data_IF_112841457459
#
_entry.id   IF_112841457459
#
_cell.length_a   1.000
_cell.length_b   1.000
_cell.length_c   1.000
_cell.angle_alpha   90.00
_cell.angle_beta   90.00
_cell.angle_gamma   90.00
#
_symmetry.space_group_name_H-M   'P 1'
#
loop_
_entity.id
_entity.type
_entity.pdbx_description
1 polymer ?
#
# COMPACT_ATOMS: atom_id res chain seq x y z
N UNK A 1 18.80 0.54 -8.50
CA UNK A 1 17.22 0.10 -8.12
C UNK A 1 17.48 -0.84 -6.96
N UNK A 2 16.62 -0.42 -5.95
CA UNK A 2 16.50 -0.89 -4.42
C UNK A 2 15.43 -1.82 -4.45
N UNK A 3 15.77 -2.39 -3.05
CA UNK A 3 14.22 -2.91 -2.88
C UNK A 3 13.95 -2.78 -1.07
N UNK A 4 12.55 -3.12 -0.69
CA UNK A 4 12.32 -2.58 0.66
C UNK A 4 11.10 -3.63 1.16
N UNK A 5 11.93 -4.47 2.61
CA UNK A 5 10.97 -5.26 3.24
C UNK A 5 11.00 -4.87 4.41
N UNK A 6 9.49 -4.86 5.56
CA UNK A 6 9.07 -4.50 6.71
C UNK A 6 7.66 -5.30 6.97
N UNK A 7 7.68 -5.56 8.13
CA UNK A 7 6.07 -5.91 8.62
C UNK A 7 5.50 -5.30 9.36
N UNK A 8 4.39 -4.60 9.08
CA UNK A 8 3.80 -3.09 9.97
C UNK A 8 2.66 -4.06 10.70
N UNK A 9 2.44 -4.04 12.50
CA UNK A 9 1.30 -4.33 13.37
C UNK A 9 -0.10 -2.96 12.80
N UNK A 10 -1.10 -3.49 12.42
CA UNK A 10 -2.19 -2.87 12.70
C UNK A 10 -3.29 -3.27 13.58
N UNK A 11 -4.51 -2.90 14.47
CA UNK A 11 -4.89 -2.81 15.80
C UNK A 11 -6.78 -3.45 14.45
N UNK A 12 -6.22 -4.16 13.67
CA UNK A 12 -7.46 -4.29 13.53
C UNK A 12 -7.44 -6.02 12.37
N UNK A 13 -8.54 -6.69 12.26
CA UNK A 13 -9.04 -7.82 11.60
C UNK A 13 -8.36 -7.87 9.83
N UNK A 14 -8.15 -8.60 9.40
CA UNK A 14 -7.51 -8.94 8.25
C UNK A 14 -8.57 -8.34 6.92
N UNK A 15 -9.88 -8.56 6.80
CA UNK A 15 -10.70 -8.00 5.98
C UNK A 15 -10.87 -6.80 6.25
N UNK A 16 -11.11 -5.94 7.58
CA UNK A 16 -11.20 -4.54 7.71
C UNK A 16 -9.86 -3.85 6.94
N UNK A 17 -8.96 -4.52 7.30
CA UNK A 17 -7.42 -4.33 6.76
C UNK A 17 -7.32 -3.74 5.29
N UNK A 18 -7.89 -5.05 4.31
CA UNK A 18 -8.08 -4.51 3.25
C UNK A 18 -9.18 -4.31 2.85
N UNK A 19 -10.03 -3.89 3.32
CA UNK A 19 -11.09 -2.71 2.93
C UNK A 19 -10.29 -1.33 3.08
N UNK A 20 -9.64 -1.35 3.74
CA UNK A 20 -8.78 0.41 4.42
C UNK A 20 -8.02 0.34 3.00
N UNK A 21 -7.62 -0.97 2.18
CA UNK A 21 -6.54 -0.82 1.70
C UNK A 21 -6.86 -0.28 0.17
N UNK A 22 -8.43 -0.67 0.04
CA UNK A 22 -8.59 -1.56 -1.54
C UNK A 22 -10.33 -0.41 -1.41
N UNK A 23 -10.71 0.42 -0.98
CA UNK A 23 -11.64 0.94 -0.76
C UNK A 23 -11.56 2.47 -0.86
N UNK A 24 -11.85 3.18 -2.27
CA UNK A 24 -11.45 4.56 -2.20
C UNK A 24 -11.97 5.54 -0.86
N UNK A 25 -13.08 5.59 -0.79
CA UNK A 25 -13.89 6.05 0.76
C UNK A 25 -13.31 5.68 1.82
N UNK A 26 -12.63 4.49 2.36
CA UNK A 26 -11.84 4.28 3.73
C UNK A 26 -10.59 4.65 3.07
N UNK A 27 -9.45 4.91 2.00
CA UNK A 27 -8.13 5.33 1.96
C UNK A 27 -8.61 6.85 2.28
N UNK A 28 -9.34 7.50 1.69
CA UNK A 28 -9.77 8.96 1.77
C UNK A 28 -10.22 9.43 3.84
N UNK A 29 -10.55 8.36 4.32
CA UNK A 29 -10.61 8.62 5.37
C UNK A 29 -9.33 8.46 6.35
N UNK A 30 -8.73 7.32 6.02
CA UNK A 30 -7.31 7.30 6.86
C UNK A 30 -5.83 8.18 6.07
N UNK A 31 -6.11 8.71 5.06
CA UNK A 31 -5.10 9.53 4.87
C UNK A 31 -5.77 11.09 4.48
N UNK A 32 -6.92 11.44 4.69
CA UNK A 32 -7.22 12.89 4.40
C UNK A 32 -7.26 13.35 3.40
N UNK A 33 -6.69 12.66 1.92
CA UNK A 33 -6.68 13.11 0.73
C UNK A 33 -7.11 12.24 -0.09
N UNK A 34 -7.60 13.23 -1.53
CA UNK A 34 -8.06 11.88 -2.46
C UNK A 34 -7.52 11.03 -3.06
N UNK A 35 -8.74 9.73 -3.13
CA UNK A 35 -8.10 8.47 -3.59
C UNK A 35 -9.01 8.27 -4.78
N UNK A 36 -8.32 7.56 -6.06
CA UNK A 36 -9.29 6.45 -6.82
C UNK A 36 -8.39 4.99 -6.77
N UNK A 37 -9.45 4.23 -6.68
CA UNK A 37 -9.26 2.87 -6.11
C UNK A 37 -10.29 1.79 -6.20
N UNK A 38 -9.81 0.78 -7.21
CA UNK A 38 -10.70 -0.35 -7.28
C UNK A 38 -10.14 -1.30 -7.11
N UNK A 39 -11.47 -2.66 -6.59
CA UNK A 39 -11.07 -3.94 -6.16
C UNK A 39 -10.53 -4.67 -7.45
N UNK A 40 -10.47 -4.48 -8.50
CA UNK A 40 -10.43 -4.73 -9.74
C UNK A 40 -9.12 -5.22 -10.20
N UNK A 41 -8.52 -6.05 -10.57
CA UNK A 41 -7.32 -6.40 -11.26
C UNK A 41 -6.99 -5.44 -12.39
N UNK A 42 -6.16 -4.89 -12.74
CA UNK A 42 -5.92 -4.39 -14.05
C UNK A 42 -6.68 -2.78 -14.44
N UNK A 43 -6.89 -2.37 -12.88
CA UNK A 43 -7.16 -0.84 -13.15
C UNK A 43 -6.04 0.13 -12.00
N UNK A 44 -6.34 1.01 -12.79
CA UNK A 44 -5.15 2.47 -12.19
C UNK A 44 -5.85 2.80 -10.93
N UNK A 45 -4.63 3.49 -10.27
CA UNK A 45 -5.77 3.68 -9.18
C UNK A 45 -4.24 5.15 -8.24
N UNK A 46 -4.65 6.03 -7.93
CA UNK A 46 -4.31 7.10 -6.98
C UNK A 46 -4.46 7.77 -5.54
N UNK A 47 -3.44 7.46 -5.43
CA UNK A 47 -3.29 8.08 -3.83
C UNK A 47 -2.84 9.37 -3.36
N UNK A 48 -3.40 9.94 -2.20
CA UNK A 48 -2.94 11.63 -1.68
C UNK A 48 -3.09 12.08 -3.19
N UNK A 49 -4.37 12.46 -3.97
CA UNK A 49 -4.63 13.29 -4.78
C UNK A 49 -3.31 13.07 -6.17
N UNK A 50 -2.85 12.22 -6.27
CA UNK A 50 -2.26 11.87 -7.51
C UNK A 50 -0.75 11.68 -7.02
N UNK A 51 -0.25 11.93 -5.71
CA UNK A 51 1.14 11.98 -5.27
C UNK A 51 1.72 10.53 -5.39
N UNK A 52 0.62 9.31 -5.69
CA UNK A 52 1.04 8.35 -5.66
C UNK A 52 -0.02 7.20 -7.18
N UNK A 53 0.71 7.42 -8.09
CA UNK A 53 -0.42 6.41 -8.92
C UNK A 53 0.70 5.36 -9.84
N UNK A 54 -0.76 4.04 -9.86
CA UNK A 54 -0.18 2.91 -9.98
C UNK A 54 -0.99 2.27 -10.74
N UNK A 55 -0.70 0.75 -10.84
CA UNK A 55 -1.65 0.01 -11.62
C UNK A 55 -2.10 -1.12 -10.83
N UNK A 56 -3.21 -1.74 -10.11
CA UNK A 56 -3.65 -2.57 -9.57
C UNK A 56 -3.56 -4.56 -10.41
N UNK A 57 -2.47 -5.16 -9.82
CA UNK A 57 -2.25 -6.03 -10.43
C UNK A 57 -2.91 -7.33 -10.41
N UNK A 58 -2.61 -7.49 -9.01
CA UNK A 58 -3.47 -9.08 -8.29
C UNK A 58 -4.36 -8.20 -7.17
N UNK A 59 -5.27 -9.40 -6.83
CA UNK A 59 -5.79 -9.12 -5.36
C UNK A 59 -6.42 -10.35 -4.92
N UNK A 60 -6.24 -10.85 -3.99
CA UNK A 60 -6.67 -12.11 -3.16
C UNK A 60 -7.27 -11.44 -1.58
N UNK A 61 -8.67 -11.60 -1.90
CA UNK A 61 -9.21 -10.64 -1.09
C UNK A 61 -8.89 -11.38 0.21
N UNK A 62 -9.02 -10.33 1.65
CA UNK A 62 -8.22 -10.82 2.71
C UNK A 62 -6.94 -11.08 2.87
N UNK A 63 -6.43 -10.98 1.78
CA UNK A 63 -5.13 -11.72 1.81
C UNK A 63 -3.86 -10.74 0.61
N UNK A 64 -4.08 -10.95 0.19
CA UNK A 64 -3.08 -10.68 -0.72
C UNK A 64 -3.19 -9.13 -1.55
N UNK A 65 -2.31 -8.21 -1.77
CA UNK A 65 -2.65 -6.99 -2.79
C UNK A 65 -1.04 -6.50 -3.82
N UNK A 66 -1.24 -6.92 -4.99
CA UNK A 66 0.07 -6.58 -5.48
C UNK A 66 -0.30 -5.03 -6.95
N UNK A 67 0.84 -4.32 -6.75
CA UNK A 67 0.75 -3.48 -7.41
C UNK A 67 1.63 -2.96 -8.33
N UNK A 68 1.58 -1.87 -8.81
CA UNK A 68 2.62 -1.74 -9.92
C UNK A 68 2.59 0.16 -9.96
N UNK A 69 4.02 0.22 -9.28
CA UNK A 69 3.86 1.81 -8.61
C UNK A 69 4.96 2.28 -10.07
N UNK A 70 4.00 3.70 -10.13
CA UNK A 70 4.40 4.39 -11.40
C UNK A 70 5.84 5.17 -10.88
N UNK A 71 7.28 5.29 -11.70
CA UNK A 71 8.01 6.11 -11.35
C UNK A 71 8.87 6.54 -12.68
N UNK A 72 7.69 7.06 -13.71
CA UNK A 72 7.72 7.11 -15.17
C UNK A 72 8.42 6.32 -15.73
N UNK A 73 9.40 6.27 -16.55
CA UNK A 73 9.17 5.62 -17.54
C UNK A 73 10.34 4.43 -17.31
N UNK A 74 10.02 3.87 -16.13
CA UNK A 74 11.17 2.82 -15.40
C UNK A 74 11.03 1.25 -16.39
N UNK A 75 12.26 0.54 -15.86
CA UNK A 75 12.33 -0.60 -16.79
C UNK A 75 13.35 -1.60 -15.72
N UNK A 76 13.24 -2.32 -14.97
CA UNK A 76 11.88 -3.04 -14.40
C UNK A 76 11.08 -2.27 -13.22
N UNK A 77 9.40 -2.74 -13.75
CA UNK A 77 8.55 -1.98 -13.02
C UNK A 77 8.82 -2.37 -11.42
N UNK A 78 8.54 -1.12 -10.72
CA UNK A 78 8.32 -1.00 -9.58
C UNK A 78 7.42 -1.89 -8.95
N UNK A 79 7.57 -2.79 -8.15
CA UNK A 79 6.22 -3.72 -7.34
C UNK A 79 6.29 -3.84 -5.88
N UNK A 80 4.93 -3.34 -5.80
CA UNK A 80 4.43 -3.31 -4.50
C UNK A 80 3.50 -4.47 -3.80
N UNK A 81 3.64 -5.62 -3.47
CA UNK A 81 3.11 -6.50 -2.59
C UNK A 81 2.68 -6.45 -1.44
N UNK A 82 1.51 -6.80 -0.83
CA UNK A 82 1.18 -6.83 0.63
C UNK A 82 0.26 -7.74 0.85
N UNK A 83 0.61 -8.98 2.03
CA UNK A 83 0.43 -9.92 2.67
C UNK A 83 -0.29 -9.59 3.70
N UNK A 84 -1.28 -9.71 4.14
CA UNK A 84 -1.95 -9.86 5.49
C UNK A 84 -1.87 -11.18 5.98
N UNK A 85 -1.22 -10.87 7.38
CA UNK A 85 -1.13 -12.08 8.06
C UNK A 85 -1.55 -11.76 9.46
N UNK A 86 -2.78 -12.77 9.55
CA UNK A 86 -3.64 -12.96 10.91
C UNK A 86 -2.52 -12.67 12.19
N UNK A 87 -2.83 -11.99 13.32
CA UNK A 87 -2.06 -11.87 14.29
C UNK A 87 -2.59 -11.56 15.51
N UNK A 88 -2.72 -12.19 16.56
CA UNK A 88 -3.36 -12.00 17.57
C UNK A 88 -4.87 -11.58 17.49
N UNK A 89 -5.25 -10.21 17.98
CA UNK A 89 -6.42 -9.51 17.49
C UNK A 89 -6.24 -8.30 16.68
N UNK A 90 -5.00 -8.59 15.60
CA UNK A 90 -5.27 -7.81 14.59
C UNK A 90 -4.33 -8.16 13.11
N UNK A 91 -3.67 -7.52 12.13
CA UNK A 91 -2.39 -8.15 11.22
C UNK A 91 -1.59 -7.74 11.31
N UNK A 92 -0.72 -8.52 10.53
CA UNK A 92 0.64 -8.36 10.33
C UNK A 92 0.76 -8.07 9.03
N UNK A 93 1.09 -6.84 8.52
CA UNK A 93 1.14 -6.71 6.91
C UNK A 93 2.96 -7.00 6.56
N UNK A 94 2.95 -7.71 5.41
CA UNK A 94 4.12 -7.87 5.22
C UNK A 94 4.27 -7.02 4.06
N UNK A 95 4.76 -5.96 3.08
CA UNK A 95 5.64 -5.19 2.60
C UNK A 95 6.48 -5.40 1.84
N UNK A 96 6.24 -6.04 0.57
CA UNK A 96 7.52 -5.83 -0.10
C UNK A 96 7.99 -4.74 -1.27
N UNK A 97 8.67 -4.22 -1.73
CA UNK A 97 8.58 -2.80 -2.79
C UNK A 97 9.92 -3.45 -2.99
N UNK A 98 9.37 -3.74 -4.51
CA UNK A 98 11.30 -3.96 -5.14
C UNK A 98 11.43 -2.91 -6.35
N UNK A 99 12.58 -2.95 -7.17
CA UNK A 99 12.82 -1.93 -8.11
C UNK A 99 12.56 -0.53 -8.16
N UNK A 100 12.83 -0.07 -6.62
CA UNK A 100 12.38 1.51 -6.10
C UNK A 100 14.13 1.81 -6.55
N UNK A 101 13.36 2.99 -7.31
CA UNK A 101 14.83 4.28 -7.74
C UNK A 101 15.50 4.62 -6.49
N UNK A 102 16.78 4.85 -6.96
CA UNK A 102 17.74 4.99 -6.03
C UNK A 102 17.63 6.48 -5.53
N UNK A 103 16.97 7.06 -5.91
CA UNK A 103 17.24 8.89 -5.83
C UNK A 103 15.64 9.04 -5.32
N UNK A 104 14.99 7.74 -4.89
CA UNK A 104 13.75 7.97 -4.62
C UNK A 104 13.72 7.14 -3.05
N UNK A 105 14.42 6.29 -3.07
CA UNK A 105 14.25 5.29 -2.29
C UNK A 105 14.25 5.85 -0.86
N UNK A 106 14.98 7.06 0.26
CA UNK A 106 14.95 7.10 1.25
C UNK A 106 13.68 8.11 1.28
N UNK A 107 12.80 8.77 0.58
CA UNK A 107 12.09 9.65 0.61
C UNK A 107 10.37 8.45 0.66
N UNK A 108 10.73 7.20 -0.05
CA UNK A 108 9.62 5.96 -0.42
C UNK A 108 9.40 5.44 1.33
N UNK A 109 10.77 5.12 1.52
CA UNK A 109 10.94 4.62 2.75
C UNK A 109 9.98 5.13 4.33
N UNK A 110 10.47 6.28 3.92
CA UNK A 110 10.04 7.10 5.09
C UNK A 110 8.75 7.51 4.74
N UNK A 111 8.00 7.83 3.60
CA UNK A 111 6.96 7.73 3.13
C UNK A 111 5.62 6.13 3.97
N UNK A 112 6.42 5.21 3.74
CA UNK A 112 5.81 3.74 4.23
C UNK A 112 5.70 3.76 5.02
N UNK A 113 6.59 4.12 6.27
CA UNK A 113 6.65 4.57 7.70
C UNK A 113 5.73 5.38 8.43
N UNK A 114 5.76 6.64 7.72
CA UNK A 114 5.18 8.24 8.49
C UNK A 114 3.75 8.00 7.85
N UNK A 115 4.12 7.99 6.26
CA UNK A 115 2.60 8.65 5.88
C UNK A 115 1.75 7.06 5.51
N UNK A 116 2.03 6.32 4.92
CA UNK A 116 1.22 5.16 4.78
C UNK A 116 1.04 4.26 5.84
N UNK A 117 1.62 3.36 6.64
CA UNK A 117 1.55 2.53 7.75
C UNK A 117 1.39 3.47 8.92
N UNK A 118 2.19 4.68 8.79
CA UNK A 118 1.86 5.21 10.36
C UNK A 118 0.46 6.04 10.72
N UNK A 119 0.00 6.30 9.44
CA UNK A 119 -1.46 7.16 9.48
C UNK A 119 -2.51 5.91 9.46
N UNK A 120 -2.11 4.35 8.94
CA UNK A 120 -3.17 3.37 9.79
C UNK A 120 -2.95 3.03 10.88
N UNK A 121 -1.60 2.94 11.23
CA UNK A 121 -1.50 2.10 12.72
C UNK A 121 -1.97 3.80 13.55
N UNK A 122 -2.32 5.23 13.18
CA UNK A 122 -2.92 6.12 13.95
C UNK A 122 -4.55 6.05 13.91
N UNK A 123 -5.00 5.50 12.64
CA UNK A 123 -6.41 5.13 12.58
C UNK A 123 -6.83 4.56 13.08
N UNK A 124 -6.17 3.28 13.13
CA UNK A 124 -6.58 1.55 14.22
C UNK A 124 -5.90 2.44 15.90
N UNK A 125 -5.86 3.22 15.95
CA UNK A 125 -5.02 2.79 17.32
C UNK A 125 -6.57 3.51 18.55
#
# INVERSE_FOLDING_TARGET
MKDYKKYYPLSAPPDEVYEALTKADKIEMWTGETAEMSQNSDTEFSLWDGSIVGKNLEFDPGKKIVQHWYFGDQSPASIVTLILHPHKQGTSVELTHTNIPDEDYEDIVQGWNESYFGSLQEFYS
#
